data_IF_955539787353
#
_entry.id   IF_955539787353
#
_cell.length_a   1.000
_cell.length_b   1.000
_cell.length_c   1.000
_cell.angle_alpha   90.00
_cell.angle_beta   90.00
_cell.angle_gamma   90.00
#
_symmetry.space_group_name_H-M   'P 1'
#
loop_
_entity.id
_entity.type
_entity.pdbx_description
1 polymer ?
#
# COMPACT_ATOMS: atom_id res chain seq x y z
N UNK A 1 -5.86 22.17 -2.75
CA UNK A 1 -6.86 21.32 -1.64
C UNK A 1 -6.24 20.48 -0.53
N UNK A 2 -4.81 19.89 -0.92
CA UNK A 2 -4.55 18.92 -0.53
C UNK A 2 -3.58 19.91 1.25
N UNK A 3 -3.13 20.97 0.82
CA UNK A 3 -2.78 21.38 1.87
C UNK A 3 -3.57 21.96 3.12
N UNK A 4 -5.47 22.01 2.28
CA UNK A 4 -5.96 22.40 3.04
C UNK A 4 -6.29 21.23 4.13
N UNK A 5 -5.89 19.95 3.94
CA UNK A 5 -6.48 18.81 4.21
C UNK A 5 -5.29 18.48 5.52
N UNK A 6 -4.00 18.84 4.74
CA UNK A 6 -2.90 18.66 6.09
C UNK A 6 -3.19 19.76 7.33
N UNK A 7 -3.96 20.68 7.17
CA UNK A 7 -4.14 21.80 8.42
C UNK A 7 -4.93 21.55 9.24
N UNK A 8 -6.09 20.91 8.45
CA UNK A 8 -7.63 20.48 9.47
C UNK A 8 -7.38 20.14 10.55
N UNK A 9 -8.33 19.71 11.35
CA UNK A 9 -7.92 19.17 12.53
C UNK A 9 -9.43 17.76 12.93
N UNK A 10 -10.21 17.90 12.11
CA UNK A 10 -11.26 16.99 11.82
C UNK A 10 -10.99 15.90 11.12
N UNK A 11 -10.70 14.67 11.77
CA UNK A 11 -10.69 13.64 10.54
C UNK A 11 -11.14 13.60 9.15
N UNK A 12 -12.92 13.40 9.04
CA UNK A 12 -13.54 13.54 8.37
C UNK A 12 -13.13 15.09 7.00
N UNK A 13 -13.09 16.00 7.47
CA UNK A 13 -12.84 16.54 6.92
C UNK A 13 -11.33 16.72 6.14
N UNK A 14 -10.22 16.15 6.74
CA UNK A 14 -9.04 15.66 6.36
C UNK A 14 -9.38 14.93 5.26
N UNK A 15 -10.03 14.20 5.56
CA UNK A 15 -10.64 12.90 3.87
C UNK A 15 -11.14 13.44 2.74
N UNK A 16 -12.00 13.78 2.96
CA UNK A 16 -12.69 14.89 2.19
C UNK A 16 -12.13 15.82 1.08
N UNK A 17 -11.14 16.68 1.98
CA UNK A 17 -10.10 17.52 1.25
C UNK A 17 -8.62 17.16 0.52
N UNK A 18 -8.31 16.14 0.72
CA UNK A 18 -7.69 15.13 0.52
C UNK A 18 -8.04 14.30 -0.83
N UNK A 19 -9.11 13.77 -1.03
CA UNK A 19 -9.73 12.97 -2.20
C UNK A 19 -9.84 14.53 -3.17
N UNK A 20 -10.86 15.05 -2.56
CA UNK A 20 -10.68 16.15 -3.85
C UNK A 20 -9.22 16.87 -3.95
N UNK A 21 -8.57 16.91 -3.33
CA UNK A 21 -7.08 17.25 -3.94
C UNK A 21 -6.24 16.65 -5.12
N UNK A 22 -6.84 15.46 -4.35
CA UNK A 22 -6.31 14.02 -5.42
C UNK A 22 -6.84 13.56 -6.61
N UNK A 23 -7.95 14.32 -6.44
CA UNK A 23 -8.89 14.41 -7.68
C UNK A 23 -7.92 15.92 -9.12
N UNK A 24 -8.04 16.89 -8.49
CA UNK A 24 -7.13 17.81 -8.67
C UNK A 24 -6.18 17.46 -9.64
N UNK A 25 -5.25 16.64 -9.05
CA UNK A 25 -3.86 16.13 -9.42
C UNK A 25 -3.72 15.05 -10.35
N UNK A 26 -4.79 14.49 -10.56
CA UNK A 26 -5.23 13.36 -11.27
C UNK A 26 -5.81 14.10 -12.86
N UNK A 27 -6.75 15.04 -12.27
CA UNK A 27 -6.96 16.24 -13.62
C UNK A 27 -5.94 16.56 -14.11
N UNK A 28 -4.98 17.39 -13.77
CA UNK A 28 -3.60 17.82 -13.98
C UNK A 28 -2.96 16.87 -14.44
N UNK A 29 -2.45 15.91 -14.07
CA UNK A 29 -2.04 14.90 -15.17
C UNK A 29 -2.15 14.34 -16.55
N UNK A 30 -3.92 14.30 -16.52
CA UNK A 30 -4.88 14.48 -17.52
C UNK A 30 -4.51 15.26 -18.71
N UNK A 31 -4.70 16.33 -18.53
CA UNK A 31 -4.13 17.52 -19.32
C UNK A 31 -2.43 17.51 -19.34
N UNK A 32 -1.54 17.44 -18.94
CA UNK A 32 -0.37 17.41 -19.03
C UNK A 32 0.35 16.54 -18.86
N UNK A 33 0.11 15.28 -19.74
CA UNK A 33 0.68 13.96 -19.07
C UNK A 33 1.94 13.12 -19.16
N UNK A 34 2.87 14.60 -20.48
CA UNK A 34 4.13 14.09 -20.37
C UNK A 34 5.08 15.54 -19.28
N UNK A 35 4.55 16.06 -18.44
CA UNK A 35 5.04 17.09 -17.52
C UNK A 35 5.32 16.30 -16.22
N UNK A 36 6.88 16.52 -16.32
CA UNK A 36 7.19 15.87 -14.99
C UNK A 36 7.22 16.25 -13.27
N UNK A 37 6.89 17.54 -13.49
CA UNK A 37 6.34 18.08 -11.99
C UNK A 37 5.06 17.49 -11.69
N UNK A 38 3.98 17.92 -12.54
CA UNK A 38 2.97 17.65 -12.13
C UNK A 38 3.03 16.17 -12.15
N UNK A 39 3.77 14.87 -12.47
CA UNK A 39 3.89 13.29 -12.11
C UNK A 39 4.65 13.34 -11.22
N UNK A 40 5.66 14.07 -10.44
CA UNK A 40 6.12 14.19 -9.38
C UNK A 40 5.61 14.14 -8.02
N UNK A 41 4.70 15.06 -8.64
CA UNK A 41 4.25 15.67 -7.35
C UNK A 41 2.96 14.75 -7.08
N UNK A 42 2.01 13.99 -8.16
CA UNK A 42 1.05 13.61 -7.57
C UNK A 42 1.28 12.20 -7.43
N UNK A 43 2.61 11.52 -7.83
CA UNK A 43 3.41 9.80 -7.40
C UNK A 43 4.03 10.00 -5.86
N UNK A 44 4.53 11.65 -5.40
CA UNK A 44 5.04 11.88 -4.08
C UNK A 44 3.52 11.94 -3.51
N UNK A 45 2.52 12.52 -3.58
CA UNK A 45 1.46 12.42 -2.55
C UNK A 45 0.47 11.44 -2.37
N UNK A 46 0.41 10.60 -3.51
CA UNK A 46 0.02 8.93 -4.07
C UNK A 46 0.99 8.21 -2.64
N UNK A 47 2.46 8.28 -2.88
CA UNK A 47 3.03 7.34 -1.84
C UNK A 47 3.30 7.87 -0.32
N UNK A 48 2.63 9.29 -0.29
CA UNK A 48 2.46 9.17 1.70
C UNK A 48 0.75 9.54 1.96
N UNK A 49 0.25 8.73 1.09
CA UNK A 49 -0.81 8.23 1.82
C UNK A 49 -1.22 6.74 1.92
N UNK A 50 -2.12 6.03 3.36
CA UNK A 50 -2.09 5.25 3.31
C UNK A 50 -2.67 4.16 2.56
N UNK A 51 -2.02 3.14 1.90
CA UNK A 51 -2.95 2.17 0.96
C UNK A 51 -4.59 2.00 1.02
N UNK A 52 -4.34 1.34 2.64
CA UNK A 52 -5.90 0.39 2.98
C UNK A 52 -6.78 1.71 3.01
N UNK A 53 -7.05 3.43 2.80
CA UNK A 53 -8.05 4.09 2.72
C UNK A 53 -8.08 4.95 1.01
N UNK A 54 -6.83 4.92 0.30
CA UNK A 54 -7.00 5.87 -0.47
C UNK A 54 -6.59 4.76 -2.25
N UNK A 55 -5.94 3.75 -2.00
CA UNK A 55 -5.32 3.34 -2.79
C UNK A 55 -4.98 3.77 -4.14
N UNK A 56 -3.65 4.15 -3.34
CA UNK A 56 -2.72 5.04 -4.66
C UNK A 56 -1.54 4.45 -4.76
N UNK A 57 -1.38 3.50 -4.32
CA UNK A 57 0.18 2.51 -4.60
C UNK A 57 0.12 2.76 -6.33
N UNK A 58 -0.72 2.20 -7.20
CA UNK A 58 -0.63 1.97 -8.43
C UNK A 58 -0.54 3.28 -8.70
N UNK A 59 -1.13 4.41 -8.82
CA UNK A 59 -0.69 5.73 -9.54
C UNK A 59 0.71 5.77 -8.83
N UNK A 60 1.28 5.80 -7.68
CA UNK A 60 2.76 6.04 -7.21
C UNK A 60 3.96 5.37 -8.24
N UNK A 61 3.72 4.06 -8.24
CA UNK A 61 4.33 3.01 -9.37
C UNK A 61 3.90 3.37 -10.66
N UNK A 62 3.08 4.32 -11.35
CA UNK A 62 2.85 4.42 -12.42
C UNK A 62 3.90 5.86 -13.08
N UNK A 63 3.35 6.87 -11.70
CA UNK A 63 4.22 7.77 -12.12
C UNK A 63 5.97 7.68 -11.83
N UNK A 64 6.39 6.92 -10.73
CA UNK A 64 7.27 7.28 -10.57
C UNK A 64 8.39 6.07 -11.47
N UNK A 65 7.74 5.17 -11.95
CA UNK A 65 8.39 4.35 -13.35
C UNK A 65 8.44 4.74 -14.41
N UNK A 66 7.44 5.91 -14.62
CA UNK A 66 7.57 6.95 -16.06
C UNK A 66 8.97 8.20 -15.70
N UNK A 67 8.85 8.62 -14.57
CA UNK A 67 10.08 9.37 -14.14
C UNK A 67 11.70 9.22 -14.17
N UNK A 68 11.38 7.67 -13.84
CA UNK A 68 12.67 6.68 -13.57
C UNK A 68 13.01 6.51 -15.57
N UNK A 69 12.25 6.08 -16.24
CA UNK A 69 12.42 5.78 -17.19
C UNK A 69 12.97 6.78 -18.10
N UNK A 70 11.78 7.73 -18.09
CA UNK A 70 12.71 9.62 -19.16
C UNK A 70 13.68 9.72 -17.97
N UNK A 71 14.20 9.99 -17.11
CA UNK A 71 15.40 10.63 -16.32
C UNK A 71 16.76 9.41 -17.13
N UNK A 72 16.13 8.66 -17.24
CA UNK A 72 17.23 7.50 -17.90
C UNK A 72 17.73 8.06 -19.05
N UNK A 73 16.38 8.14 -20.20
CA UNK A 73 16.62 8.34 -21.80
C UNK A 73 17.34 9.54 -22.61
N UNK A 74 16.32 10.76 -21.91
CA UNK A 74 16.81 11.96 -22.06
C UNK A 74 17.57 13.09 -21.49
N UNK A 75 16.83 12.73 -20.10
CA UNK A 75 17.34 14.43 -19.37
C UNK A 75 17.63 14.74 -18.20
N UNK A 76 18.25 13.95 -17.98
CA UNK A 76 18.88 13.85 -15.74
C UNK A 76 18.33 15.44 -15.62
N UNK A 77 17.31 15.21 -15.37
CA UNK A 77 16.44 16.08 -14.90
C UNK A 77 15.79 16.05 -13.19
N UNK A 78 16.52 14.92 -12.86
CA UNK A 78 16.14 14.92 -11.03
C UNK A 78 17.91 14.46 -10.70
N UNK A 79 17.90 14.95 -9.82
CA UNK A 79 19.41 15.11 -9.37
C UNK A 79 19.68 13.46 -8.90
N UNK A 80 21.33 13.33 -8.60
CA UNK A 80 21.07 11.64 -8.19
C UNK A 80 20.24 11.36 -6.93
N UNK A 81 20.45 12.39 -6.33
CA UNK A 81 20.12 12.08 -4.70
C UNK A 81 18.62 11.76 -4.75
N UNK A 82 17.82 13.03 -5.58
CA UNK A 82 16.45 12.38 -5.98
C UNK A 82 16.00 11.31 -6.88
N UNK A 83 16.97 10.82 -7.74
CA UNK A 83 16.54 9.91 -8.47
C UNK A 83 16.72 8.23 -7.65
N UNK A 84 17.67 8.19 -6.90
CA UNK A 84 18.04 7.04 -5.55
C UNK A 84 16.53 7.11 -4.57
N UNK A 85 16.08 8.61 -4.21
CA UNK A 85 15.16 8.42 -3.81
C UNK A 85 13.77 7.91 -3.87
N UNK A 86 13.82 8.51 -5.48
CA UNK A 86 12.26 7.83 -6.49
C UNK A 86 12.55 6.32 -6.20
N UNK A 87 13.80 5.84 -6.86
CA UNK A 87 13.83 3.97 -6.81
C UNK A 87 13.67 3.62 -5.45
N UNK A 88 14.52 4.03 -4.47
CA UNK A 88 14.11 3.79 -2.77
C UNK A 88 12.66 3.63 -2.33
N UNK A 89 11.81 4.70 -2.98
CA UNK A 89 10.14 4.90 -2.50
C UNK A 89 9.24 3.83 -3.20
N UNK A 90 9.76 3.64 -4.81
CA UNK A 90 9.06 2.77 -5.79
C UNK A 90 9.10 1.22 -5.13
N UNK A 91 10.33 0.66 -4.24
CA UNK A 91 10.48 -0.43 -4.08
C UNK A 91 9.74 -0.16 -2.58
N UNK A 92 9.38 0.53 -1.43
CA UNK A 92 8.41 1.12 -0.13
C UNK A 92 6.82 0.52 -1.36
N UNK A 93 6.68 0.61 -2.14
CA UNK A 93 4.90 1.10 -2.50
C UNK A 93 5.30 -0.53 -3.06
N UNK A 94 5.76 -0.88 -3.96
CA UNK A 94 6.16 -2.05 -3.93
C UNK A 94 5.97 -3.31 -3.35
N UNK A 95 6.22 -3.16 -1.91
CA UNK A 95 6.02 -3.77 -0.80
C UNK A 95 5.13 -3.62 0.07
N UNK A 96 4.07 -2.43 -0.03
CA UNK A 96 3.28 -2.09 0.55
C UNK A 96 1.89 -2.97 0.31
N UNK A 97 1.78 -3.17 -1.63
CA UNK A 97 1.15 -3.89 -2.23
C UNK A 97 1.50 -5.71 -2.16
N UNK A 98 2.37 -5.57 -1.32
CA UNK A 98 3.03 -7.35 -1.53
C UNK A 98 3.74 -7.74 -3.04
N UNK A 99 4.10 -6.87 -3.94
CA UNK A 99 4.74 -7.32 -4.60
C UNK A 99 5.99 -7.01 -4.61
N UNK A 100 7.21 -8.14 -3.10
CA UNK A 100 8.09 -8.28 -3.37
C UNK A 100 9.13 -8.41 -4.08
N UNK A 101 9.30 -8.95 -5.01
CA UNK A 101 10.19 -9.00 -5.91
C UNK A 101 10.22 -8.20 -6.75
N UNK A 102 9.58 -7.06 -7.03
CA UNK A 102 9.82 -5.81 -7.80
C UNK A 102 10.39 -4.77 -6.68
N UNK A 103 9.94 -4.82 -5.63
CA UNK A 103 10.28 -4.27 -4.31
C UNK A 103 11.93 -4.26 -4.26
N UNK A 104 12.19 -6.23 -4.23
CA UNK A 104 13.45 -6.49 -4.11
C UNK A 104 14.76 -5.90 -5.15
N UNK A 105 14.27 -5.68 -6.58
CA UNK A 105 14.68 -5.00 -7.65
C UNK A 105 14.95 -3.70 -7.35
N UNK A 106 14.65 -3.23 -6.83
CA UNK A 106 14.75 -1.72 -6.66
C UNK A 106 15.71 -1.21 -5.46
N UNK A 107 15.65 -2.18 -4.94
CA UNK A 107 16.87 -1.85 -3.74
C UNK A 107 18.19 -2.69 -4.12
N UNK A 108 18.29 -3.55 -4.74
CA UNK A 108 19.43 -4.27 -5.40
C UNK A 108 19.70 -3.22 -6.27
N UNK A 109 19.21 -2.97 -7.25
CA UNK A 109 19.21 -1.42 -8.01
C UNK A 109 20.34 -0.31 -7.24
N UNK A 110 19.56 -0.03 -6.25
CA UNK A 110 20.19 0.98 -5.53
C UNK A 110 21.64 0.54 -4.29
N UNK A 111 21.74 -0.91 -4.25
CA UNK A 111 23.59 -1.07 -3.59
C UNK A 111 24.34 -0.51 -4.68
N UNK A 112 24.00 -1.21 -5.99
CA UNK A 112 24.90 -0.37 -7.37
C UNK A 112 25.03 1.25 -7.42
N UNK A 113 24.43 2.18 -7.00
CA UNK A 113 24.09 3.36 -7.22
C UNK A 113 24.96 4.25 -6.40
N UNK A 114 25.11 3.63 -4.91
CA UNK A 114 25.76 4.39 -3.76
C UNK A 114 26.64 3.64 -3.23
N UNK A 115 27.56 4.65 -2.85
CA UNK A 115 28.60 3.95 -1.60
C UNK A 115 28.82 4.22 -0.38
N UNK A 116 27.38 5.39 -0.18
CA UNK A 116 27.56 5.31 1.46
C UNK A 116 26.81 4.08 2.20
N UNK A 117 27.62 3.73 2.89
CA UNK A 117 27.25 2.33 3.87
C UNK A 117 26.11 2.30 4.92
N UNK A 118 26.07 3.63 4.98
CA UNK A 118 24.85 3.72 6.46
C UNK A 118 23.15 3.34 5.31
N UNK A 119 23.20 3.96 4.21
CA UNK A 119 22.26 3.81 2.98
C UNK A 119 21.88 2.33 2.43
N UNK A 120 23.45 1.79 2.23
CA UNK A 120 23.95 0.30 1.75
C UNK A 120 23.59 -0.74 3.35
N UNK A 121 23.56 0.00 4.13
CA UNK A 121 22.92 -1.17 5.30
C UNK A 121 21.57 -1.06 5.27
N UNK A 122 21.18 -0.03 5.52
CA UNK A 122 19.35 0.43 5.44
C UNK A 122 18.95 -1.16 4.32
N UNK A 123 19.21 -0.34 2.84
CA UNK A 123 19.02 -1.44 1.56
C UNK A 123 19.18 -3.33 2.57
N UNK A 124 19.97 -3.05 2.75
CA UNK A 124 20.16 -4.95 3.16
C UNK A 124 19.00 -5.06 4.22
N UNK A 125 18.81 -4.24 5.39
CA UNK A 125 17.70 -4.62 6.29
C UNK A 125 16.58 -4.93 5.64
N UNK A 126 16.34 -3.92 4.48
CA UNK A 126 15.09 -3.94 3.44
C UNK A 126 14.69 -5.42 2.98
N UNK A 127 16.07 -5.65 2.35
CA UNK A 127 16.34 -6.95 1.23
C UNK A 127 16.05 -8.41 2.34
N UNK A 128 16.36 -8.42 3.84
CA UNK A 128 16.29 -8.97 4.19
C UNK A 128 14.99 -9.59 5.05
N UNK A 129 14.17 -8.44 5.15
CA UNK A 129 12.84 -8.65 5.10
C UNK A 129 11.69 -9.11 4.34
N UNK A 130 12.39 -9.51 3.44
CA UNK A 130 11.96 -9.98 1.93
C UNK A 130 12.09 -11.57 1.74
N UNK A 131 13.35 -11.96 2.52
CA UNK A 131 13.61 -13.61 2.83
C UNK A 131 12.62 -14.51 3.11
N UNK A 132 12.33 -15.44 2.64
CA UNK A 132 10.58 -16.49 2.32
C UNK A 132 9.54 -15.83 2.12
N UNK A 133 9.61 -14.63 1.75
CA UNK A 133 8.50 -14.36 1.28
C UNK A 133 7.90 -14.46 0.02
N UNK A 134 7.06 -14.88 -0.52
CA UNK A 134 6.41 -15.11 -1.95
C UNK A 134 6.90 -13.77 -3.11
N UNK A 135 7.11 -14.16 -3.93
CA UNK A 135 7.40 -12.91 -5.58
C UNK A 135 6.14 -12.04 -4.83
N UNK A 136 4.91 -12.46 -5.04
CA UNK A 136 3.34 -11.93 -4.60
C UNK A 136 3.06 -12.07 -3.52
N UNK A 137 2.55 -11.65 -2.54
CA UNK A 137 2.24 -11.36 -1.35
C UNK A 137 0.59 -10.94 -1.21
N UNK A 138 -0.36 -11.81 -0.65
CA UNK A 138 -2.09 -11.33 -1.33
C UNK A 138 -1.75 -9.95 0.30
N UNK A 139 -2.04 -8.77 -0.17
CA UNK A 139 -2.35 -7.91 1.16
C UNK A 139 -3.58 -8.31 1.38
N UNK A 140 -4.73 -8.73 2.79
CA UNK A 140 -5.87 -8.78 2.62
C UNK A 140 -6.05 -7.10 2.84
N UNK A 141 -7.39 -7.36 2.22
CA UNK A 141 -8.19 -5.69 2.00
C UNK A 141 -9.15 -5.54 2.64
N UNK A 142 -8.99 -4.50 4.14
CA UNK A 142 -9.88 -4.08 5.32
C UNK A 142 -11.00 -3.70 4.71
N UNK A 143 -11.48 -3.62 3.34
CA UNK A 143 -12.76 -2.90 2.88
C UNK A 143 -13.84 -4.38 3.46
N UNK A 144 -14.08 -3.74 4.79
CA UNK A 144 -15.86 -3.97 5.16
C UNK A 144 -16.08 -3.91 6.60
N UNK A 145 -16.79 -2.77 6.77
CA UNK A 145 -17.38 -2.71 8.26
C UNK A 145 -18.26 -4.07 8.57
N UNK A 146 -18.43 -5.04 7.98
CA UNK A 146 -19.38 -6.05 8.52
C UNK A 146 -18.62 -7.25 8.55
N UNK A 147 -17.37 -7.16 9.70
CA UNK A 147 -17.23 -8.14 10.29
C UNK A 147 -17.28 -8.05 12.07
N UNK A 148 -17.28 -6.62 12.56
CA UNK A 148 -18.08 -6.61 13.38
C UNK A 148 -19.28 -7.32 13.94
N UNK A 149 -20.11 -7.05 12.93
CA UNK A 149 -21.47 -7.65 13.33
C UNK A 149 -21.76 -9.21 12.94
N UNK A 150 -20.93 -9.43 11.97
CA UNK A 150 -20.66 -10.99 11.97
C UNK A 150 -19.82 -11.94 13.15
N UNK A 151 -19.18 -11.04 13.91
CA UNK A 151 -17.93 -11.37 15.21
C UNK A 151 -19.27 -11.74 16.62
N UNK A 152 -19.91 -10.90 15.98
CA UNK A 152 -21.14 -10.70 17.36
C UNK A 152 -22.02 -11.96 17.18
N UNK A 153 -22.61 -12.28 16.02
CA UNK A 153 -23.91 -12.85 15.72
C UNK A 153 -23.00 -14.44 16.13
N UNK A 154 -22.00 -14.76 15.37
CA UNK A 154 -20.97 -16.04 15.79
C UNK A 154 -21.23 -16.16 16.88
N UNK A 155 -20.83 -15.19 18.42
CA UNK A 155 -20.61 -15.41 19.80
C UNK A 155 -21.95 -15.54 20.27
N UNK A 156 -22.91 -15.13 19.71
CA UNK A 156 -24.31 -15.29 20.35
C UNK A 156 -24.97 -16.94 19.85
N UNK A 157 -24.41 -17.44 18.77
CA UNK A 157 -25.12 -18.64 18.20
C UNK A 157 -23.93 -19.73 19.12
N UNK A 158 -22.65 -19.34 19.36
CA UNK A 158 -21.97 -20.77 19.69
C UNK A 158 -22.35 -20.99 21.27
N UNK A 159 -22.39 -20.24 22.10
CA UNK A 159 -23.56 -20.88 23.51
C UNK A 159 -25.06 -21.41 22.98
N UNK A 160 -25.26 -21.51 22.01
CA UNK A 160 -26.71 -21.93 22.11
C UNK A 160 -26.91 -23.55 21.30
N UNK A 161 -25.66 -23.23 20.48
CA UNK A 161 -25.18 -24.89 19.24
C UNK A 161 -24.98 -26.22 20.07
N UNK A 162 -24.10 -25.91 21.53
CA UNK A 162 -23.79 -26.51 22.16
C UNK A 162 -25.30 -27.54 23.33
N UNK A 163 -25.99 -26.57 23.40
CA UNK A 163 -27.10 -27.26 24.15
C UNK A 163 -28.48 -28.02 23.09
N UNK A 164 -28.24 -28.07 21.71
CA UNK A 164 -28.78 -28.57 20.96
C UNK A 164 -28.07 -30.20 20.40
N UNK A 165 -26.96 -29.95 20.49
CA UNK A 165 -26.00 -31.51 20.03
C UNK A 165 -26.02 -32.02 21.32
N UNK A 166 -26.16 -31.93 22.18
CA UNK A 166 -25.97 -32.59 23.39
C UNK A 166 -27.04 -33.86 24.02
N UNK A 167 -28.54 -33.31 23.52
CA UNK A 167 -29.81 -33.88 23.71
C UNK A 167 -30.02 -35.00 23.09
N UNK A 168 -29.39 -35.81 21.85
CA UNK A 168 -30.21 -36.48 21.04
C UNK A 168 -28.63 -37.77 20.84
N UNK A 169 -28.35 -38.45 22.25
CA UNK A 169 -27.59 -39.35 22.05
C UNK A 169 -27.77 -39.80 23.67
N UNK A 170 -29.31 -40.15 24.44
CA UNK A 170 -29.47 -41.34 24.90
C UNK A 170 -30.69 -41.61 24.67
N UNK A 171 -31.05 -42.89 24.50
CA UNK A 171 -32.76 -43.91 24.56
C UNK A 171 -32.95 -44.48 23.05
N UNK A 172 -32.36 -44.64 22.62
CA UNK A 172 -32.67 -46.29 21.67
C UNK A 172 -31.70 -47.35 22.87
N UNK A 173 -32.62 -48.51 22.91
CA UNK A 173 -33.62 -49.39 22.75
C UNK A 173 -33.54 -50.70 23.83
N UNK A 174 -34.73 -50.85 24.15
CA UNK A 174 -35.13 -52.18 24.53
C UNK A 174 -36.64 -52.08 24.33
N UNK A 175 -36.89 -53.44 23.32
CA UNK A 175 -37.90 -53.97 23.45
C UNK A 175 -38.54 -55.32 24.22
N UNK A 176 -38.96 -55.62 25.35
CA UNK A 176 -39.82 -56.59 24.86
C UNK A 176 -40.74 -56.70 26.12
#
# INVERSE_FOLDING_TARGET
MILIARDNTKPLDKLRWSKSGLKLLDEAVHAAPRDWMIRLLRGKTAYMLPEQHFHRAHTAIEDYTLLIDQNMLHDQFLEKNQYMQLIYELGEVYYRIGQNQEASRCWIRLQQLTEDSDFIHLLHLKLKKLEGKPAVENIPHMDRPSTILLKKTVRAMGNEFQNWVGNQKTGTSTKT
#
